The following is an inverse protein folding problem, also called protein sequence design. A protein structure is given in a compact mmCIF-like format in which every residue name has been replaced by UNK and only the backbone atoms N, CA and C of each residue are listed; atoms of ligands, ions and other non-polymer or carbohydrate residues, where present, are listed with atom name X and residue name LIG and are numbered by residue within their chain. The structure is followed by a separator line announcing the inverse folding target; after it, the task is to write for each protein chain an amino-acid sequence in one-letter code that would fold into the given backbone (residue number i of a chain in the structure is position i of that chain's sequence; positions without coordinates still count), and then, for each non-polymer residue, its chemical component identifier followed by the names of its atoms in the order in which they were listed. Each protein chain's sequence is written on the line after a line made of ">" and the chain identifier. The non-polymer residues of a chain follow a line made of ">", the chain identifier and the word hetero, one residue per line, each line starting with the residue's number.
data_IF_446640975479
#
_entry.id   IF_446640975479
#
_cell.length_a   1.000
_cell.length_b   1.000
_cell.length_c   1.000
_cell.angle_alpha   90.00
_cell.angle_beta   90.00
_cell.angle_gamma   90.00
#
_symmetry.space_group_name_H-M   'P 1'
#
loop_
_entity.id
_entity.type
_entity.pdbx_description
1 polymer ?
#
# COMPACT_ATOMS: atom_id res chain seq x y z
N UNK A 1 -39.83 20.45 22.91
CA UNK A 1 -39.96 18.65 23.11
C UNK A 1 -40.48 18.28 21.94
N UNK A 2 -39.77 17.86 21.35
CA UNK A 2 -39.51 16.86 19.96
C UNK A 2 -38.39 17.63 18.97
N UNK A 3 -37.35 16.63 19.31
CA UNK A 3 -36.19 17.02 17.79
C UNK A 3 -35.29 15.40 18.32
N UNK A 4 -36.03 14.20 18.15
CA UNK A 4 -34.98 13.22 18.41
C UNK A 4 -36.50 12.87 17.34
N UNK A 5 -35.51 11.89 16.29
CA UNK A 5 -36.36 10.75 15.21
C UNK A 5 -36.08 11.29 14.01
N UNK A 6 -35.15 11.84 13.54
CA UNK A 6 -34.21 11.66 12.41
C UNK A 6 -32.80 11.26 12.21
N UNK A 7 -32.91 10.18 12.86
CA UNK A 7 -31.64 9.47 12.50
C UNK A 7 -31.98 8.56 11.30
N UNK A 8 -31.44 9.16 9.73
CA UNK A 8 -31.57 8.00 8.67
C UNK A 8 -30.40 7.26 9.08
N UNK A 9 -31.23 5.82 8.62
CA UNK A 9 -30.54 4.73 8.89
C UNK A 9 -29.70 4.34 8.14
N UNK A 10 -28.40 4.48 8.38
CA UNK A 10 -26.96 4.84 7.97
C UNK A 10 -26.83 3.05 7.46
N UNK A 11 -26.65 2.53 6.21
CA UNK A 11 -26.57 1.35 6.08
C UNK A 11 -25.55 0.73 6.98
N UNK A 12 -26.04 -0.51 7.47
CA UNK A 12 -25.09 -0.78 8.84
C UNK A 12 -23.52 -1.74 7.80
N UNK A 13 -22.37 -0.75 8.25
CA UNK A 13 -20.89 -0.66 7.92
C UNK A 13 -20.85 -1.92 7.94
N UNK A 14 -20.17 -2.75 7.34
CA UNK A 14 -19.61 -3.78 7.55
C UNK A 14 -18.39 -3.58 8.76
N UNK A 15 -18.66 -4.13 10.01
CA UNK A 15 -17.88 -3.84 11.10
C UNK A 15 -16.38 -4.26 10.96
N UNK A 16 -15.98 -5.30 9.71
CA UNK A 16 -14.84 -5.11 9.84
C UNK A 16 -14.19 -4.65 8.71
N UNK A 17 -14.98 -3.99 7.65
CA UNK A 17 -14.10 -2.67 6.93
C UNK A 17 -14.27 -1.88 7.71
N UNK A 18 -14.88 -1.17 8.37
CA UNK A 18 -14.84 0.09 9.37
C UNK A 18 -13.65 0.09 10.22
N UNK A 19 -13.41 -1.65 10.99
CA UNK A 19 -12.15 -1.29 11.81
C UNK A 19 -10.79 -1.48 11.04
N UNK A 20 -10.82 -1.47 9.79
CA UNK A 20 -9.85 -2.08 8.34
C UNK A 20 -9.62 -0.78 8.03
N UNK A 21 -10.63 0.27 7.65
CA UNK A 21 -10.44 1.58 7.68
C UNK A 21 -10.05 2.87 8.91
N UNK A 22 -9.87 2.15 9.71
CA UNK A 22 -9.32 2.46 11.28
C UNK A 22 -8.22 2.44 11.43
N UNK A 23 -7.94 1.19 10.95
CA UNK A 23 -6.13 1.06 11.48
C UNK A 23 -5.67 1.70 10.56
N UNK A 24 -6.28 1.67 9.08
CA UNK A 24 -5.23 2.11 8.03
C UNK A 24 -4.91 3.89 8.26
N UNK A 25 -6.07 4.33 7.65
CA UNK A 25 -6.48 5.82 7.78
C UNK A 25 -6.73 6.19 8.97
N UNK A 26 -7.53 5.48 10.10
CA UNK A 26 -7.54 6.43 11.31
C UNK A 26 -6.89 6.49 12.24
N UNK A 27 -5.61 5.55 12.41
CA UNK A 27 -4.63 5.54 12.94
C UNK A 27 -3.69 6.54 12.82
N UNK A 28 -3.34 7.32 11.94
CA UNK A 28 -2.53 7.99 11.05
C UNK A 28 -3.23 9.04 11.75
N UNK A 29 -4.26 9.53 11.25
CA UNK A 29 -5.40 10.61 11.75
C UNK A 29 -5.24 10.87 13.19
N UNK A 30 -5.55 9.84 13.89
CA UNK A 30 -5.08 9.86 15.43
C UNK A 30 -3.77 10.95 15.97
N UNK A 31 -2.72 9.59 15.18
CA UNK A 31 -0.77 10.26 15.85
C UNK A 31 -0.80 11.57 15.09
N UNK A 32 -1.39 12.58 14.30
CA UNK A 32 -1.43 13.93 13.87
C UNK A 32 -1.92 14.23 14.98
N UNK A 33 -3.61 14.06 15.09
CA UNK A 33 -3.87 15.26 16.39
C UNK A 33 -3.28 15.19 17.33
N UNK A 34 -2.75 14.01 17.73
CA UNK A 34 -2.00 14.15 19.25
C UNK A 34 -0.91 14.65 19.16
N UNK A 35 0.02 14.49 18.07
CA UNK A 35 1.37 15.46 17.87
C UNK A 35 0.83 17.17 17.90
N UNK A 36 -0.37 17.32 17.23
CA UNK A 36 -0.82 18.39 17.29
C UNK A 36 -1.47 18.94 18.88
N UNK A 37 -1.53 18.60 19.52
CA UNK A 37 -2.16 18.49 20.98
C UNK A 37 -1.08 18.67 21.88
N UNK A 38 0.53 17.99 21.35
CA UNK A 38 1.77 18.25 22.50
C UNK A 38 2.44 19.44 21.64
N UNK A 39 2.29 19.99 20.44
CA UNK A 39 3.12 20.98 20.08
C UNK A 39 1.94 22.35 19.93
N UNK A 40 0.67 22.05 20.82
CA UNK A 40 -0.03 23.59 20.77
C UNK A 40 0.01 23.91 22.47
N UNK A 41 0.53 25.63 22.21
CA UNK A 41 1.30 25.68 23.66
C UNK A 41 -0.05 25.90 24.44
N UNK A 42 -0.90 26.49 23.41
CA UNK A 42 -2.40 26.37 24.39
C UNK A 42 -2.82 25.41 25.45
N UNK A 43 -3.03 24.54 25.07
CA UNK A 43 -3.26 22.57 25.47
C UNK A 43 -2.99 22.46 26.49
N UNK A 44 -3.99 22.40 27.11
CA UNK A 44 -3.86 22.32 28.74
C UNK A 44 -3.09 21.01 28.90
N UNK A 45 -2.52 20.94 30.38
CA UNK A 45 -1.39 20.09 30.90
C UNK A 45 -1.72 18.73 30.86
N UNK A 46 -3.10 18.40 31.31
CA UNK A 46 -3.43 17.15 30.99
C UNK A 46 -3.55 16.45 29.89
N UNK A 47 -4.11 17.09 28.69
CA UNK A 47 -4.42 16.53 27.62
C UNK A 47 -3.04 16.84 26.77
N UNK A 48 -1.75 17.46 26.87
CA UNK A 48 -0.39 17.08 26.46
C UNK A 48 -0.17 15.74 26.96
N UNK A 49 -0.15 15.57 28.38
CA UNK A 49 0.30 14.13 29.61
C UNK A 49 -0.47 13.05 28.85
N UNK A 50 -1.52 13.17 28.29
CA UNK A 50 -2.24 11.67 27.82
C UNK A 50 -1.33 11.54 26.47
N UNK A 51 -1.86 12.50 25.41
CA UNK A 51 -1.17 12.43 24.16
C UNK A 51 0.35 12.08 24.30
N UNK A 52 1.25 12.64 24.95
CA UNK A 52 2.41 12.39 24.84
C UNK A 52 2.52 11.05 25.71
N UNK A 53 1.90 10.21 26.45
CA UNK A 53 1.68 8.88 27.07
C UNK A 53 1.40 8.04 26.05
N UNK A 54 0.31 8.49 24.94
CA UNK A 54 -0.94 7.42 24.18
C UNK A 54 0.86 7.28 23.50
N UNK A 55 1.34 8.13 22.76
CA UNK A 55 2.31 8.68 21.59
C UNK A 55 3.43 7.00 22.20
N UNK A 56 3.78 7.51 23.28
CA UNK A 56 4.87 6.87 24.08
C UNK A 56 4.67 5.75 24.14
N UNK A 57 3.59 4.74 24.51
CA UNK A 57 3.02 3.68 24.85
C UNK A 57 2.52 3.11 23.52
N UNK A 58 2.26 3.77 22.33
CA UNK A 58 2.15 2.85 20.95
C UNK A 58 3.36 2.92 20.44
N UNK A 59 4.24 3.65 20.05
CA UNK A 59 5.73 3.36 20.13
C UNK A 59 6.73 2.55 20.96
N UNK A 60 6.16 2.02 22.04
CA UNK A 60 6.97 0.81 22.78
C UNK A 60 7.56 0.94 24.02
N UNK A 61 7.50 2.64 24.17
CA UNK A 61 8.09 3.07 25.06
C UNK A 61 7.74 3.12 26.86
N UNK A 62 6.36 2.51 26.54
CA UNK A 62 6.10 2.48 28.32
C UNK A 62 5.66 1.43 28.84
N UNK A 63 5.96 0.15 27.44
CA UNK A 63 5.41 -1.17 28.44
C UNK A 63 6.47 -2.11 29.37
N UNK A 64 5.15 -1.91 30.07
CA UNK A 64 5.83 -2.88 31.61
C UNK A 64 6.84 -4.37 31.09
N UNK A 65 7.89 -4.72 31.33
CA UNK A 65 8.51 -5.48 30.84
C UNK A 65 7.68 -6.93 31.70
N UNK A 66 6.93 -7.24 32.40
CA UNK A 66 5.80 -8.19 33.31
C UNK A 66 4.65 -8.48 32.61
N UNK A 67 4.33 -7.50 31.67
CA UNK A 67 3.30 -8.05 30.88
C UNK A 67 2.78 -8.14 29.34
N UNK A 68 3.86 -8.56 28.68
CA UNK A 68 4.59 -9.38 27.32
C UNK A 68 3.72 -10.77 27.69
N UNK A 69 2.03 -10.94 28.38
CA UNK A 69 1.59 -11.85 27.48
C UNK A 69 1.57 -11.95 25.82
N UNK A 70 2.39 -12.77 25.39
CA UNK A 70 2.83 -13.18 23.64
C UNK A 70 1.34 -13.24 23.82
N UNK A 71 0.52 -12.79 23.54
CA UNK A 71 -0.56 -12.53 22.62
C UNK A 71 0.22 -13.14 21.38
N UNK A 72 0.77 -14.36 21.59
CA UNK A 72 1.60 -15.31 20.36
C UNK A 72 0.35 -15.25 19.51
N UNK A 73 0.54 -15.10 17.95
CA UNK A 73 -1.02 -15.40 17.70
C UNK A 73 -0.76 -17.04 17.30
N UNK A 74 -1.93 -17.77 18.14
CA UNK A 74 -2.69 -18.88 18.04
C UNK A 74 -2.35 -19.35 16.41
N UNK A 75 -1.35 -19.75 15.62
CA UNK A 75 -1.57 -19.96 14.65
C UNK A 75 -1.60 -21.17 14.43
N UNK A 76 -2.35 -21.70 14.36
CA UNK A 76 -3.05 -23.26 14.02
C UNK A 76 -2.00 -23.58 13.45
N UNK A 77 -0.90 -24.96 13.65
CA UNK A 77 0.42 -25.38 12.80
C UNK A 77 -0.31 -25.92 11.39
N UNK A 78 -1.40 -26.56 11.28
CA UNK A 78 -2.50 -26.56 10.17
C UNK A 78 -2.40 -26.04 9.40
N UNK A 79 -3.14 -24.84 9.86
CA UNK A 79 -3.02 -23.59 8.79
C UNK A 79 -2.35 -23.01 8.43
N UNK A 80 -0.69 -22.95 9.53
CA UNK A 80 0.17 -22.40 8.86
C UNK A 80 0.58 -23.00 7.63
N UNK A 81 0.44 -24.75 8.28
CA UNK A 81 0.81 -26.09 6.80
C UNK A 81 0.30 -25.54 5.78
N UNK A 82 -0.72 -25.20 5.67
CA UNK A 82 -1.65 -25.34 4.55
C UNK A 82 -1.44 -23.99 3.37
N UNK A 83 -1.28 -23.01 4.42
CA UNK A 83 -0.76 -21.69 3.75
C UNK A 83 0.73 -21.62 3.09
N UNK A 84 1.27 -22.49 3.73
CA UNK A 84 2.53 -22.53 3.35
C UNK A 84 2.89 -23.36 1.60
N UNK A 85 2.08 -24.15 2.08
CA UNK A 85 1.76 -25.29 0.72
C UNK A 85 0.99 -24.64 -0.87
N UNK A 86 0.12 -23.68 0.08
CA UNK A 86 -0.48 -22.91 -1.28
C UNK A 86 0.37 -21.45 -1.58
N UNK A 87 1.29 -20.86 -0.76
CA UNK A 87 2.46 -20.38 -1.20
C UNK A 87 3.42 -20.66 -2.53
N UNK A 88 3.96 -22.26 -2.13
CA UNK A 88 5.00 -22.52 -2.42
C UNK A 88 4.42 -23.14 -3.84
N UNK A 89 2.73 -23.53 -4.16
CA UNK A 89 2.15 -23.97 -5.84
C UNK A 89 2.08 -22.38 -6.49
N UNK A 90 1.93 -21.24 -5.77
CA UNK A 90 1.45 -20.13 -6.46
C UNK A 90 3.22 -19.25 -6.77
N UNK A 91 3.99 -19.79 -5.91
CA UNK A 91 5.60 -19.49 -6.78
C UNK A 91 6.02 -20.50 -7.49
N UNK A 92 5.87 -21.39 -7.48
CA UNK A 92 6.24 -22.83 -8.86
C UNK A 92 5.29 -22.22 -9.70
N UNK A 93 3.85 -21.66 -9.86
CA UNK A 93 3.20 -21.59 -11.01
C UNK A 93 3.60 -20.40 -11.81
N UNK A 94 4.05 -18.97 -11.04
CA UNK A 94 4.53 -18.01 -11.40
C UNK A 94 6.02 -18.17 -11.77
N UNK A 95 6.97 -19.09 -11.23
CA UNK A 95 8.39 -19.57 -12.10
C UNK A 95 7.98 -20.16 -13.82
N UNK A 96 7.12 -21.28 -13.42
CA UNK A 96 6.87 -21.64 -15.13
C UNK A 96 6.40 -20.62 -15.88
N UNK A 97 5.43 -19.64 -15.27
CA UNK A 97 5.10 -18.65 -16.60
C UNK A 97 6.24 -17.69 -16.70
N UNK A 98 7.06 -17.89 -15.59
CA UNK A 98 7.87 -16.53 -16.42
C UNK A 98 9.12 -17.24 -17.27
N UNK A 99 9.50 -18.53 -17.15
CA UNK A 99 10.37 -19.41 -18.11
C UNK A 99 9.70 -19.92 -19.40
N UNK A 100 8.35 -19.83 -19.72
CA UNK A 100 7.58 -20.14 -20.84
C UNK A 100 7.52 -18.58 -21.37
N UNK A 101 7.52 -17.15 -20.71
CA UNK A 101 7.91 -16.20 -21.09
C UNK A 101 8.97 -15.62 -21.05
N UNK A 102 10.17 -16.47 -21.28
CA UNK A 102 11.37 -15.88 -21.48
C UNK A 102 11.78 -16.83 -22.82
N UNK A 103 11.28 -18.36 -22.08
CA UNK A 103 11.55 -19.00 -23.93
C UNK A 103 10.58 -18.71 -25.05
N UNK A 104 9.50 -18.21 -25.22
CA UNK A 104 8.35 -17.40 -26.10
C UNK A 104 9.60 -16.02 -26.36
N UNK A 105 10.16 -15.40 -25.83
CA UNK A 105 10.89 -14.06 -25.67
C UNK A 105 12.59 -14.58 -26.46
N UNK A 106 12.86 -15.69 -26.55
CA UNK A 106 14.13 -16.00 -26.98
C UNK A 106 13.93 -16.26 -28.58
N UNK A 107 12.74 -16.71 -28.99
CA UNK A 107 12.13 -17.11 -30.76
C UNK A 107 12.38 -15.66 -31.44
N UNK A 108 13.10 -14.63 -31.71
CA UNK A 108 12.94 -14.42 -32.79
C UNK A 108 13.97 -14.65 -33.58
N UNK A 109 13.48 -15.40 -34.74
CA UNK A 109 14.20 -16.21 -35.49
C UNK A 109 15.25 -14.74 -36.63
N UNK A 110 16.74 -15.13 -36.18
CA UNK A 110 17.57 -14.32 -36.92
C UNK A 110 17.18 -14.87 -38.64
N UNK A 111 16.62 -13.92 -39.19
CA UNK A 111 16.26 -13.72 -40.56
C UNK A 111 18.14 -12.96 -41.10
N UNK A 112 18.14 -13.61 -42.52
CA UNK A 112 19.53 -13.48 -42.66
C UNK A 112 19.73 -11.73 -43.10
N UNK A 113 20.66 -11.29 -42.76
CA UNK A 113 21.48 -10.10 -43.04
C UNK A 113 21.86 -9.72 -44.15
N UNK A 114 20.85 -8.99 -45.33
CA UNK A 114 21.56 -8.53 -46.94
C UNK A 114 21.95 -7.15 -46.39
N UNK A 115 23.13 -6.67 -46.31
CA UNK A 115 23.23 -4.92 -46.70
C UNK A 115 22.87 -4.74 -48.01
N UNK A 116 22.21 -3.86 -48.63
CA UNK A 116 22.50 -3.32 -49.46
C UNK A 116 22.41 -1.60 -48.94
N UNK A 117 23.57 -0.71 -49.00
CA UNK A 117 23.22 0.81 -49.00
C UNK A 117 24.22 1.24 -50.34
N UNK A 118 23.35 2.69 -50.52
CA UNK A 118 22.25 3.44 -50.95
C UNK A 118 22.18 3.73 -52.31
N UNK A 119 20.62 4.85 -52.40
CA UNK A 119 20.81 5.80 -53.69
C UNK A 119 20.89 6.82 -53.17
N UNK A 120 21.13 7.81 -53.04
CA UNK A 120 20.77 9.11 -52.42
C UNK A 120 20.31 9.73 -54.03
N UNK A 121 18.94 9.88 -53.92
CA UNK A 121 18.67 11.34 -54.89
C UNK A 121 18.03 11.83 -53.86
N UNK A 122 17.95 13.34 -53.49
CA UNK A 122 17.19 14.14 -53.11
C UNK A 122 17.24 14.85 -53.63
N UNK A 123 15.37 15.48 -54.15
CA UNK A 123 14.77 17.00 -54.48
C UNK A 123 14.05 17.06 -54.04
N UNK A 124 13.70 18.33 -53.26
CA UNK A 124 12.55 19.07 -52.47
C UNK A 124 11.79 19.32 -51.37
N UNK A 125 12.89 20.13 -50.90
CA UNK A 125 12.62 21.42 -50.01
C UNK A 125 13.03 22.73 -50.31
N UNK A 126 12.69 23.63 -50.73
CA UNK A 126 11.62 24.23 -49.80
C UNK A 126 10.28 25.40 -50.29
N UNK A 127 9.40 25.14 -49.65
CA UNK A 127 8.28 26.33 -49.45
C UNK A 127 7.46 26.51 -48.14
N UNK A 128 7.87 27.33 -47.94
CA UNK A 128 8.16 28.89 -47.75
C UNK A 128 7.20 29.47 -46.98
N UNK A 129 8.00 30.13 -46.04
CA UNK A 129 7.75 31.23 -45.24
C UNK A 129 6.32 31.32 -44.26
N UNK A 130 5.78 31.86 -43.68
CA UNK A 130 6.76 33.26 -43.14
C UNK A 130 5.62 33.79 -42.01
N UNK A 131 6.35 34.78 -41.05
CA UNK A 131 5.25 35.90 -40.20
C UNK A 131 4.49 34.75 -38.50
N UNK A 132 4.82 35.23 -37.57
CA UNK A 132 5.65 36.64 -36.94
C UNK A 132 6.09 36.23 -35.56
#
# INVERSE_FOLDING_TARGET
>A
MSDRDDYEERPAEDPDELRREIRERGARVAYEALVGVCLDPKAPAPAKATAGTTILRVGGYLEKVDDRKDEGLQVDEARLAATLEELKRRAAALDRAQETARAAGAQTPAGPLEPTRPARKGKGKPGGGLFD
#
